data_IF_038063402275
#
_entry.id   IF_038063402275
#
_cell.length_a   1.000
_cell.length_b   1.000
_cell.length_c   1.000
_cell.angle_alpha   90.00
_cell.angle_beta   90.00
_cell.angle_gamma   90.00
#
_symmetry.space_group_name_H-M   'P 1'
#
loop_
_entity.id
_entity.type
_entity.pdbx_description
1 polymer ?
#
# COMPACT_ATOMS: atom_id res chain seq x y z
N UNK A 1 -23.27 -23.29 -7.22
CA UNK A 1 -21.86 -23.67 -7.13
C UNK A 1 -21.70 -25.50 -6.52
N UNK A 2 -22.47 -26.41 -6.76
CA UNK A 2 -22.68 -27.65 -6.34
C UNK A 2 -21.66 -28.52 -7.23
N UNK A 3 -20.91 -28.94 -6.52
CA UNK A 3 -19.62 -30.07 -7.48
C UNK A 3 -18.40 -28.88 -7.89
N UNK A 4 -17.80 -27.80 -7.63
CA UNK A 4 -16.75 -27.20 -8.20
C UNK A 4 -15.75 -27.97 -7.19
N UNK A 5 -14.59 -28.59 -7.78
CA UNK A 5 -13.67 -29.06 -7.09
C UNK A 5 -12.13 -27.97 -6.92
N UNK A 6 -12.38 -27.13 -7.53
CA UNK A 6 -11.06 -26.20 -7.95
C UNK A 6 -12.04 -24.66 -8.36
N UNK A 7 -11.79 -23.59 -7.99
CA UNK A 7 -11.85 -21.96 -8.65
C UNK A 7 -10.61 -21.45 -8.86
N UNK A 8 -10.27 -21.06 -9.73
CA UNK A 8 -9.51 -19.91 -10.49
C UNK A 8 -9.46 -18.68 -11.10
N UNK A 9 -8.93 -17.70 -10.51
CA UNK A 9 -9.55 -16.57 -10.27
C UNK A 9 -8.01 -16.02 -10.90
N UNK A 10 -8.45 -15.23 -12.03
CA UNK A 10 -7.29 -14.09 -13.30
C UNK A 10 -7.95 -13.15 -13.66
N UNK A 11 -7.41 -12.05 -13.24
CA UNK A 11 -7.95 -10.67 -14.08
C UNK A 11 -9.37 -10.32 -13.15
N UNK A 12 -9.70 -10.59 -12.13
CA UNK A 12 -11.36 -10.39 -11.93
C UNK A 12 -11.21 -8.99 -11.12
N UNK A 13 -11.83 -8.52 -11.30
CA UNK A 13 -11.57 -6.79 -10.56
C UNK A 13 -12.95 -6.50 -9.30
N UNK A 14 -13.09 -7.69 -8.92
CA UNK A 14 -14.61 -7.23 -8.13
C UNK A 14 -13.89 -8.15 -6.53
N UNK A 15 -14.06 -7.98 -5.23
CA UNK A 15 -13.82 -8.65 -3.91
C UNK A 15 -14.57 -9.56 -4.12
N UNK A 16 -14.25 -10.93 -4.11
CA UNK A 16 -14.94 -12.03 -4.01
C UNK A 16 -15.54 -12.08 -1.89
N UNK A 17 -16.55 -12.79 -2.52
CA UNK A 17 -17.26 -12.32 -1.07
C UNK A 17 -16.96 -13.61 0.19
N UNK A 18 -17.20 -13.28 1.76
CA UNK A 18 -17.06 -14.42 2.29
C UNK A 18 -17.44 -15.33 1.99
N UNK A 19 -19.15 -15.28 1.80
CA UNK A 19 -19.69 -16.72 1.24
C UNK A 19 -19.43 -17.52 0.64
N UNK A 20 -18.47 -17.15 -0.80
CA UNK A 20 -18.51 -17.90 -1.59
C UNK A 20 -17.03 -18.71 -1.46
N UNK A 21 -16.10 -17.74 -0.53
CA UNK A 21 -14.81 -18.18 -0.01
C UNK A 21 -15.03 -19.50 1.10
N UNK A 22 -15.99 -19.36 1.62
CA UNK A 22 -16.23 -20.23 2.55
C UNK A 22 -16.75 -21.57 2.17
N UNK A 23 -17.87 -21.38 1.32
CA UNK A 23 -18.20 -22.49 0.21
C UNK A 23 -17.22 -23.28 -0.48
N UNK A 24 -16.37 -22.66 -1.06
CA UNK A 24 -15.07 -22.86 -2.08
C UNK A 24 -13.94 -22.93 -1.55
N UNK A 25 -13.27 -23.92 -0.16
CA UNK A 25 -12.58 -24.16 -0.01
C UNK A 25 -10.87 -24.16 -0.95
N UNK A 26 -11.08 -24.42 -2.54
CA UNK A 26 -9.85 -24.26 -3.00
C UNK A 26 -10.21 -23.66 -4.15
N UNK A 27 -9.84 -22.45 -3.75
CA UNK A 27 -9.48 -21.15 -4.59
C UNK A 27 -8.55 -20.33 -4.77
N UNK A 28 -7.87 -20.24 -6.05
CA UNK A 28 -6.70 -20.02 -6.42
C UNK A 28 -6.59 -18.74 -7.33
N UNK A 29 -5.74 -17.48 -6.86
CA UNK A 29 -5.81 -16.32 -7.58
C UNK A 29 -4.07 -16.29 -8.30
N UNK A 30 -4.28 -15.97 -9.84
CA UNK A 30 -3.31 -16.06 -10.50
C UNK A 30 -2.61 -14.06 -10.54
N UNK A 31 -1.63 -13.75 -9.04
CA UNK A 31 -1.60 -12.15 -9.60
C UNK A 31 0.03 -11.74 -9.98
N UNK A 32 0.00 -10.84 -10.94
CA UNK A 32 1.00 -10.49 -11.27
C UNK A 32 2.05 -9.59 -10.95
N UNK A 33 1.81 -9.70 -9.43
CA UNK A 33 3.60 -9.73 -8.81
C UNK A 33 4.47 -10.94 -8.01
N UNK A 34 5.12 -9.69 -7.04
CA UNK A 34 5.91 -11.02 -6.35
C UNK A 34 5.60 -10.43 -5.11
N UNK A 35 4.52 -11.64 -4.80
CA UNK A 35 4.07 -11.54 -2.97
C UNK A 35 4.82 -11.43 -2.26
N UNK A 36 5.33 -10.42 -0.86
CA UNK A 36 4.14 -9.72 -0.82
C UNK A 36 3.69 -8.26 -1.24
N UNK A 37 4.17 -8.35 -2.50
CA UNK A 37 4.56 -6.68 -2.54
C UNK A 37 3.75 -6.24 -3.58
N UNK A 38 3.22 -5.43 -3.82
CA UNK A 38 2.37 -4.81 -4.88
C UNK A 38 1.07 -5.71 -4.74
N UNK A 39 0.46 -5.89 -3.55
CA UNK A 39 -0.96 -6.64 -3.42
C UNK A 39 -1.79 -5.61 -4.13
N UNK A 40 -2.89 -6.14 -4.79
CA UNK A 40 -4.15 -5.12 -5.15
C UNK A 40 -4.04 -5.10 -6.74
N UNK A 41 -4.50 -3.38 -6.66
CA UNK A 41 -4.38 -3.03 -8.23
C UNK A 41 -3.15 -2.29 -8.80
N UNK A 42 -2.77 -2.50 -10.04
CA UNK A 42 -1.77 -1.81 -10.88
C UNK A 42 -0.18 -2.35 -10.69
N UNK A 43 0.12 -3.70 -10.02
CA UNK A 43 1.06 -4.24 -9.48
C UNK A 43 2.59 -3.74 -10.44
N UNK A 44 2.26 -3.94 -11.93
CA UNK A 44 3.56 -3.78 -13.15
C UNK A 44 3.79 -1.71 -12.79
N UNK A 45 2.85 -1.35 -12.15
CA UNK A 45 3.44 0.44 -12.23
C UNK A 45 4.18 0.56 -10.59
N UNK A 46 3.78 -0.05 -9.83
CA UNK A 46 4.14 -0.40 -8.51
C UNK A 46 5.61 -0.79 -8.18
N UNK A 47 5.66 -1.97 -8.98
CA UNK A 47 7.20 -2.68 -8.91
C UNK A 47 8.20 -1.48 -9.35
N UNK A 48 8.31 -0.97 -10.20
CA UNK A 48 9.15 0.10 -10.51
C UNK A 48 9.13 1.27 -9.61
N UNK A 49 7.76 1.53 -9.60
CA UNK A 49 7.82 3.43 -8.80
C UNK A 49 8.84 3.15 -7.08
N UNK A 50 8.22 1.93 -6.65
CA UNK A 50 8.67 1.77 -5.34
C UNK A 50 10.20 1.14 -5.79
N UNK A 51 10.42 0.35 -6.57
CA UNK A 51 11.79 -0.22 -6.64
C UNK A 51 11.73 -1.85 -5.88
N UNK A 52 10.60 -2.36 -5.73
CA UNK A 52 10.34 -3.96 -4.82
C UNK A 52 10.34 -4.60 -5.77
N UNK A 53 10.56 -5.76 -5.62
CA UNK A 53 10.74 -6.94 -6.59
C UNK A 53 9.54 -7.51 -7.86
N UNK A 54 9.52 -7.85 -8.95
CA UNK A 54 8.76 -8.17 -9.90
C UNK A 54 8.89 -9.33 -10.26
N UNK A 55 7.64 -10.04 -10.23
CA UNK A 55 7.07 -11.31 -10.97
C UNK A 55 5.81 -11.77 -10.58
N UNK A 56 5.44 -13.01 -10.55
CA UNK A 56 4.15 -13.57 -10.78
C UNK A 56 4.05 -14.92 -9.45
N UNK A 57 3.14 -14.52 -9.31
CA UNK A 57 2.15 -15.52 -7.49
C UNK A 57 0.94 -16.22 -8.25
N UNK A 58 0.91 -17.54 -7.88
CA UNK A 58 0.12 -18.58 -7.55
C UNK A 58 -0.14 -18.38 -6.08
N UNK A 59 -1.43 -17.63 -5.86
CA UNK A 59 -1.73 -18.14 -4.08
C UNK A 59 -3.26 -18.67 -4.06
N UNK A 60 -3.49 -18.52 -2.66
CA UNK A 60 -4.96 -19.03 -2.26
C UNK A 60 -5.64 -17.86 -2.27
N UNK A 61 -6.75 -17.46 -2.49
CA UNK A 61 -7.63 -16.60 -1.85
C UNK A 61 -8.07 -17.05 -0.26
N UNK A 62 -7.82 -15.99 0.19
CA UNK A 62 -8.60 -15.42 1.63
C UNK A 62 -9.37 -14.41 1.91
N UNK A 63 -9.94 -13.83 3.06
CA UNK A 63 -10.75 -12.95 3.11
C UNK A 63 -9.87 -11.15 2.39
N UNK A 64 -8.33 -11.34 2.72
CA UNK A 64 -7.83 -10.24 2.28
C UNK A 64 -7.37 -9.90 0.91
N UNK A 65 -7.11 -8.70 0.29
CA UNK A 65 -6.14 -8.30 -1.09
C UNK A 65 -5.36 -9.24 -1.30
N UNK A 66 -5.20 -10.22 -1.88
CA UNK A 66 -3.71 -10.61 -1.74
C UNK A 66 -3.05 -11.39 -1.03
N UNK A 67 -3.82 -12.03 -0.06
CA UNK A 67 -3.24 -12.23 1.49
C UNK A 67 -2.65 -13.57 1.26
N UNK A 68 -3.84 -14.27 1.06
CA UNK A 68 -3.72 -15.69 0.74
C UNK A 68 -1.96 -15.96 0.43
N UNK A 69 -2.11 -17.63 1.02
CA UNK A 69 -0.62 -18.63 0.86
C UNK A 69 -0.51 -18.30 0.19
N UNK A 70 0.82 -18.72 -0.47
CA UNK A 70 1.75 -18.84 -1.97
C UNK A 70 1.95 -20.40 -2.08
N UNK A 71 1.36 -20.42 -3.21
CA UNK A 71 1.69 -21.67 -3.61
C UNK A 71 2.66 -22.35 -4.52
N UNK A 72 2.52 -20.79 -5.86
CA UNK A 72 3.78 -21.44 -6.65
C UNK A 72 4.26 -19.40 -6.68
N UNK A 73 5.63 -19.19 -7.53
CA UNK A 73 6.02 -18.05 -7.48
C UNK A 73 7.26 -18.09 -8.31
N UNK A 74 7.31 -17.27 -9.06
CA UNK A 74 8.06 -16.66 -10.05
C UNK A 74 8.98 -15.29 -9.80
N UNK A 75 9.87 -15.04 -9.34
CA UNK A 75 10.59 -13.79 -9.60
C UNK A 75 11.47 -13.41 -10.99
N UNK A 76 11.49 -12.28 -11.53
CA UNK A 76 11.53 -11.67 -12.97
C UNK A 76 12.35 -10.26 -13.14
N UNK A 77 13.68 -10.48 -13.46
CA UNK A 77 14.40 -9.18 -13.21
C UNK A 77 14.37 -8.99 -14.50
N UNK A 78 13.69 -7.85 -14.60
CA UNK A 78 13.66 -6.92 -15.88
C UNK A 78 15.00 -5.92 -16.25
N UNK A 79 16.04 -5.92 -15.63
CA UNK A 79 17.17 -5.60 -15.47
C UNK A 79 18.34 -6.21 -16.80
N UNK A 80 17.82 -7.86 -16.30
CA UNK A 80 18.66 -8.91 -17.14
C UNK A 80 17.78 -8.75 -18.68
N UNK A 81 16.29 -8.91 -18.68
CA UNK A 81 15.98 -9.61 -19.50
C UNK A 81 15.89 -8.57 -20.73
N UNK A 82 16.02 -6.94 -20.35
CA UNK A 82 16.32 -6.12 -21.85
C UNK A 82 16.89 -4.86 -21.40
N UNK A 83 17.59 -4.15 -22.24
CA UNK A 83 17.81 -2.71 -22.39
C UNK A 83 17.00 -1.85 -21.55
N UNK A 84 16.50 -1.33 -19.79
CA UNK A 84 16.18 -1.04 -19.13
C UNK A 84 15.05 0.54 -19.61
N UNK A 85 16.43 0.91 -20.61
CA UNK A 85 15.91 2.38 -21.10
C UNK A 85 14.81 2.41 -22.04
N UNK A 86 14.49 1.00 -22.70
CA UNK A 86 13.68 1.30 -23.75
C UNK A 86 11.99 0.27 -23.00
N UNK A 87 12.45 -0.03 -22.20
CA UNK A 87 11.24 -0.92 -21.14
C UNK A 87 9.67 -0.01 -21.42
N UNK A 88 8.45 -0.42 -21.79
CA UNK A 88 7.42 0.21 -21.21
C UNK A 88 6.57 -0.79 -20.76
N UNK A 89 5.66 -0.03 -19.70
CA UNK A 89 4.44 -0.47 -19.01
C UNK A 89 3.85 -1.88 -19.64
N UNK A 90 3.50 -1.39 -20.80
CA UNK A 90 3.14 -2.53 -22.20
C UNK A 90 3.92 -3.59 -22.06
N UNK A 91 5.24 -3.61 -22.24
CA UNK A 91 6.10 -4.51 -22.73
C UNK A 91 6.08 -5.46 -21.61
N UNK A 92 6.20 -4.51 -20.63
CA UNK A 92 6.68 -5.44 -18.17
C UNK A 92 5.44 -6.34 -18.46
N UNK A 93 3.94 -5.61 -18.99
CA UNK A 93 2.83 -6.08 -18.52
C UNK A 93 2.44 -7.75 -19.58
N UNK A 94 3.15 -7.84 -20.59
CA UNK A 94 2.96 -8.35 -21.70
C UNK A 94 3.80 -9.83 -21.26
N UNK A 95 5.14 -9.63 -21.02
CA UNK A 95 6.24 -10.51 -19.85
C UNK A 95 5.71 -11.51 -18.87
N UNK A 96 4.66 -10.27 -17.57
CA UNK A 96 4.29 -11.28 -16.49
C UNK A 96 2.92 -11.88 -16.83
N UNK A 97 2.25 -11.23 -17.74
CA UNK A 97 0.97 -11.98 -18.43
C UNK A 97 1.81 -13.62 -18.98
N UNK A 98 2.21 -13.52 -19.88
CA UNK A 98 2.49 -14.52 -20.43
C UNK A 98 4.10 -15.48 -19.63
N UNK A 99 4.28 -14.95 -18.54
CA UNK A 99 5.34 -15.88 -16.95
C UNK A 99 4.13 -16.08 -16.14
N UNK A 100 2.98 -15.90 -15.88
CA UNK A 100 1.47 -16.33 -15.40
C UNK A 100 1.06 -17.46 -15.47
N UNK A 101 0.63 -17.60 -16.84
CA UNK A 101 0.30 -18.35 -17.61
C UNK A 101 0.99 -19.60 -17.54
N UNK A 102 2.45 -19.34 -17.93
CA UNK A 102 3.44 -20.51 -18.27
C UNK A 102 3.84 -21.16 -16.69
N UNK A 103 3.25 -20.35 -15.40
CA UNK A 103 3.88 -20.81 -14.14
C UNK A 103 2.63 -21.44 -14.16
N UNK A 104 1.20 -21.30 -14.07
CA UNK A 104 -0.06 -22.00 -13.95
C UNK A 104 0.31 -23.47 -14.79
N UNK A 105 0.74 -23.08 -16.00
CA UNK A 105 0.23 -24.37 -17.71
C UNK A 105 0.48 -25.55 -16.36
N UNK A 106 2.52 -24.93 -15.95
CA UNK A 106 3.28 -25.91 -15.55
C UNK A 106 2.58 -26.66 -14.14
N UNK A 107 1.94 -25.99 -13.58
CA UNK A 107 1.60 -26.45 -12.34
C UNK A 107 0.12 -27.01 -11.91
N UNK A 108 -0.32 -26.69 -13.47
CA UNK A 108 -1.91 -26.90 -13.41
C UNK A 108 -2.21 -28.27 -13.03
N UNK A 109 -1.91 -29.72 -13.24
CA UNK A 109 -1.66 -30.68 -12.73
C UNK A 109 -2.13 -30.70 -10.85
N UNK A 110 -0.71 -30.47 -10.43
CA UNK A 110 -0.85 -30.26 -8.87
C UNK A 110 -1.75 -28.81 -8.86
N UNK A 111 -2.15 -28.45 -9.28
CA UNK A 111 -3.56 -27.51 -8.35
C UNK A 111 -4.47 -28.24 -8.13
N UNK A 112 -4.98 -28.99 -9.38
CA UNK A 112 -6.21 -29.48 -9.47
C UNK A 112 -5.73 -30.22 -8.82
N UNK A 113 -5.04 -31.16 -8.48
CA UNK A 113 -4.81 -32.49 -7.56
C UNK A 113 -4.65 -31.95 -5.70
N UNK A 114 -4.17 -30.91 -5.85
CA UNK A 114 -3.56 -30.13 -4.31
C UNK A 114 -2.53 -30.80 -4.37
N UNK A 115 -1.94 -31.46 -5.14
CA UNK A 115 -0.83 -31.36 -4.80
C UNK A 115 0.57 -30.37 -4.94
N UNK A 116 0.77 -29.60 -3.91
CA UNK A 116 1.19 -28.55 -3.63
C UNK A 116 1.99 -27.76 -1.98
N UNK A 117 3.00 -27.72 -1.66
CA UNK A 117 2.85 -26.72 -0.99
C UNK A 117 2.11 -25.32 -0.12
N UNK A 118 2.36 -24.99 0.96
CA UNK A 118 1.55 -23.69 1.33
C UNK A 118 2.65 -22.90 1.72
N UNK A 119 2.99 -21.54 1.37
CA UNK A 119 3.87 -20.98 2.15
C UNK A 119 2.99 -19.62 2.52
N UNK A 120 3.22 -19.40 3.66
CA UNK A 120 3.14 -17.74 4.64
C UNK A 120 3.57 -16.62 3.16
N UNK A 121 3.03 -15.77 3.45
CA UNK A 121 3.65 -14.48 3.11
C UNK A 121 5.03 -13.70 3.81
N UNK A 122 6.06 -13.57 4.11
CA UNK A 122 6.76 -13.21 4.91
C UNK A 122 7.03 -11.28 4.59
N UNK A 123 6.98 -10.84 5.83
CA UNK A 123 7.47 -9.29 5.59
C UNK A 123 6.12 -8.57 5.61
N UNK A 124 6.28 -7.32 5.82
CA UNK A 124 5.06 -6.06 5.55
C UNK A 124 4.31 -6.08 4.14
N UNK A 125 5.85 -5.73 2.46
CA UNK A 125 4.99 -5.76 1.81
C UNK A 125 4.45 -4.82 1.21
N UNK A 126 3.70 -4.29 0.16
CA UNK A 126 3.16 -3.17 -0.17
C UNK A 126 1.59 -3.50 -0.78
N UNK A 127 0.62 -2.49 -0.97
CA UNK A 127 -0.57 -2.98 -1.11
C UNK A 127 -1.05 -1.33 -1.92
N UNK A 128 -2.25 -1.70 -3.16
CA UNK A 128 -2.17 -0.28 -3.62
C UNK A 128 -3.70 -0.36 -4.33
N UNK A 129 -4.53 0.82 -3.43
CA UNK A 129 -5.85 0.51 -4.85
C UNK A 129 -6.10 1.02 -6.15
N UNK A 130 -6.94 1.43 -6.43
CA UNK A 130 -6.94 1.54 -7.90
C UNK A 130 -6.51 2.76 -8.29
N UNK A 131 -7.39 3.76 -7.62
CA UNK A 131 -7.35 4.81 -7.20
C UNK A 131 -6.14 5.71 -7.10
N UNK A 132 -5.16 4.94 -6.20
CA UNK A 132 -3.82 5.48 -5.97
C UNK A 132 -2.91 5.57 -7.70
N UNK A 133 -3.04 5.45 -8.44
CA UNK A 133 -2.68 5.04 -9.55
C UNK A 133 -2.58 6.57 -9.86
N UNK A 134 -1.51 7.02 -9.99
CA UNK A 134 -0.36 8.78 -10.45
C UNK A 134 -0.78 9.07 -11.74
N UNK A 135 -1.76 10.10 -11.40
CA UNK A 135 -1.99 11.39 -12.94
C UNK A 135 -0.77 11.29 -14.11
N UNK A 136 0.38 10.97 -13.34
CA UNK A 136 1.56 10.82 -14.63
C UNK A 136 1.49 9.63 -15.37
N UNK A 137 1.16 8.76 -15.00
CA UNK A 137 0.95 7.61 -15.91
C UNK A 137 -0.45 8.02 -16.75
N UNK A 138 0.06 8.96 -18.13
CA UNK A 138 -0.98 8.82 -19.04
C UNK A 138 -1.63 7.71 -20.19
N UNK A 139 -0.43 6.89 -20.08
CA UNK A 139 -0.48 5.42 -21.16
C UNK A 139 0.39 4.40 -21.08
N UNK A 140 -0.30 3.36 -20.71
CA UNK A 140 0.84 2.51 -20.30
C UNK A 140 1.89 1.68 -21.40
N UNK A 141 1.89 2.42 -22.49
CA UNK A 141 2.82 2.80 -23.61
C UNK A 141 3.62 3.74 -23.21
N UNK A 142 3.93 3.91 -22.24
CA UNK A 142 5.16 5.11 -21.05
C UNK A 142 5.89 4.28 -20.82
N UNK A 143 7.55 4.96 -21.54
CA UNK A 143 8.49 4.20 -21.27
C UNK A 143 8.83 4.42 -19.61
N UNK A 144 9.38 3.33 -18.73
CA UNK A 144 9.16 2.92 -17.21
C UNK A 144 10.18 3.94 -16.81
N UNK A 145 11.52 4.19 -17.42
CA UNK A 145 12.18 4.50 -16.88
C UNK A 145 11.95 6.54 -16.33
N UNK A 146 11.76 7.01 -17.62
CA UNK A 146 11.33 8.36 -18.05
C UNK A 146 10.39 8.67 -16.69
N UNK A 147 8.99 7.53 -16.64
CA UNK A 147 7.84 8.09 -15.70
C UNK A 147 8.17 8.22 -14.63
N UNK A 148 8.85 6.46 -13.82
CA UNK A 148 9.35 6.23 -12.55
C UNK A 148 10.07 7.61 -12.28
N UNK A 149 11.25 8.18 -12.97
CA UNK A 149 11.90 9.33 -12.39
C UNK A 149 10.73 10.31 -12.25
N UNK A 150 9.93 10.92 -13.07
CA UNK A 150 9.43 11.51 -13.04
C UNK A 150 8.46 11.67 -11.83
N UNK A 151 7.85 10.57 -11.38
CA UNK A 151 6.92 10.56 -10.16
C UNK A 151 7.24 10.44 -8.99
N UNK A 152 8.89 9.42 -8.43
CA UNK A 152 9.64 10.00 -7.87
C UNK A 152 10.07 11.66 -7.77
N UNK A 153 10.21 12.42 -8.42
CA UNK A 153 10.40 13.96 -8.58
C UNK A 153 9.32 14.70 -7.60
N UNK A 154 8.23 13.96 -8.52
CA UNK A 154 6.65 14.71 -7.79
C UNK A 154 6.82 14.78 -6.63
N UNK A 155 6.55 13.27 -6.02
CA UNK A 155 6.62 12.75 -4.70
C UNK A 155 7.75 13.65 -3.50
N UNK A 156 8.85 13.95 -4.36
CA UNK A 156 9.80 14.39 -3.17
C UNK A 156 9.30 16.04 -3.15
N UNK A 157 8.75 16.81 -4.51
CA UNK A 157 8.49 17.86 -4.03
C UNK A 157 7.15 17.89 -3.22
N UNK A 158 6.25 17.11 -3.54
CA UNK A 158 4.85 16.99 -2.22
C UNK A 158 5.35 16.77 -1.11
N UNK A 159 6.31 15.85 -0.31
CA UNK A 159 6.62 15.69 0.84
C UNK A 159 7.93 17.13 1.51
N UNK A 160 8.00 17.55 0.44
CA UNK A 160 9.29 18.96 0.68
C UNK A 160 8.04 19.89 1.06
N UNK A 161 7.11 20.03 0.42
CA UNK A 161 6.34 21.07 0.49
C UNK A 161 4.91 20.87 2.18
N UNK A 162 4.78 19.15 2.42
CA UNK A 162 4.56 19.58 3.53
C UNK A 162 5.17 19.26 4.92
N UNK A 163 6.70 18.67 4.38
CA UNK A 163 7.32 19.71 5.98
C UNK A 163 7.52 20.94 5.99
N UNK A 164 7.37 21.66 5.24
CA UNK A 164 7.41 23.17 5.02
C UNK A 164 6.62 23.43 5.93
N UNK A 165 5.31 23.09 5.88
CA UNK A 165 3.80 23.62 5.92
C UNK A 165 3.89 23.01 7.84
N UNK A 166 4.44 22.03 8.09
CA UNK A 166 5.00 21.45 9.18
C UNK A 166 5.43 22.49 10.09
N UNK A 167 6.87 22.90 9.61
CA UNK A 167 7.87 24.18 10.29
C UNK A 167 6.96 25.36 10.71
N UNK A 168 6.08 25.93 9.50
CA UNK A 168 5.38 26.71 9.42
C UNK A 168 4.35 26.66 10.89
N UNK A 169 3.45 25.72 11.06
CA UNK A 169 2.75 25.11 12.08
C UNK A 169 3.54 25.51 13.26
N UNK A 170 4.38 24.62 13.35
CA UNK A 170 5.50 24.40 14.47
C UNK A 170 5.83 25.62 15.08
N UNK A 171 6.30 26.42 14.23
CA UNK A 171 7.16 28.24 14.68
C UNK A 171 5.33 29.14 15.06
N UNK A 172 4.25 29.46 14.23
CA UNK A 172 2.77 29.83 14.87
C UNK A 172 2.54 29.24 15.99
N UNK A 173 2.59 28.10 16.00
CA UNK A 173 2.20 27.36 17.57
C UNK A 173 3.17 27.79 18.96
N UNK A 174 4.72 28.08 18.52
CA UNK A 174 5.91 28.70 19.49
C UNK A 174 5.50 30.32 19.82
N UNK A 175 5.28 30.89 18.81
CA UNK A 175 5.06 32.01 19.08
C UNK A 175 3.08 32.53 20.04
N UNK A 176 2.58 31.72 19.67
CA UNK A 176 1.53 31.45 20.08
C UNK A 176 1.56 31.47 21.50
N UNK A 177 2.36 30.04 22.28
CA UNK A 177 3.13 29.70 23.20
C UNK A 177 3.69 30.69 24.20
N UNK A 178 4.58 31.58 23.81
CA UNK A 178 5.29 32.97 24.04
C UNK A 178 4.36 33.54 24.46
N UNK A 179 3.32 33.92 23.62
CA UNK A 179 2.31 35.21 23.92
C UNK A 179 1.51 34.71 24.63
N UNK A 180 1.11 33.51 25.13
CA UNK A 180 0.05 33.17 26.22
C UNK A 180 0.88 33.08 27.47
N UNK A 181 1.92 32.81 27.62
CA UNK A 181 2.80 32.62 28.57
C UNK A 181 3.40 34.38 29.01
N UNK A 182 3.19 35.03 28.19
CA UNK A 182 3.47 36.92 28.59
C UNK A 182 2.04 36.66 29.31
N UNK A 183 0.63 36.91 28.51
CA UNK A 183 -0.47 37.05 29.13
C UNK A 183 -0.52 36.61 30.51
N UNK A 184 -0.15 34.87 30.75
CA UNK A 184 -0.18 34.53 32.23
C UNK A 184 0.53 35.29 33.33
N UNK A 185 1.99 35.43 32.73
CA UNK A 185 2.92 36.10 33.89
C UNK A 185 2.33 37.74 33.95
N UNK A 186 1.79 38.64 32.93
CA UNK A 186 0.74 39.53 33.22
C UNK A 186 -0.10 39.60 34.05
N UNK A 187 -1.16 38.32 34.17
CA UNK A 187 -2.29 38.33 34.55
C UNK A 187 -1.99 37.55 36.24
N UNK A 188 -0.79 36.79 36.66
CA UNK A 188 -0.16 36.62 37.81
C UNK A 188 0.45 38.02 38.65
N UNK A 189 0.66 38.84 38.14
CA UNK A 189 1.17 40.50 38.41
C UNK A 189 -0.10 40.79 38.92
N UNK A 190 -1.16 41.01 38.45
CA UNK A 190 -2.14 42.08 38.53
C UNK A 190 -3.23 41.33 39.20
N UNK A 191 -3.23 39.97 39.45
CA UNK A 191 -4.67 39.48 39.95
C UNK A 191 -4.41 37.61 40.02
N UNK A 192 -3.56 37.14 41.13
CA UNK A 192 -3.10 36.43 41.64
C UNK A 192 -3.87 35.02 41.87
N UNK A 193 -4.60 35.34 42.78
CA UNK A 193 -5.60 34.51 43.00
C UNK A 193 -6.55 34.16 41.84
N UNK A 194 -7.07 34.86 40.73
CA UNK A 194 -8.10 34.81 39.83
C UNK A 194 -7.71 34.34 38.97
N UNK A 195 -6.11 34.45 38.62
CA UNK A 195 -5.69 33.83 37.27
C UNK A 195 -5.29 32.30 38.12
N UNK A 196 -4.70 31.76 38.58
CA UNK A 196 -4.31 30.48 39.63
C UNK A 196 -6.05 30.14 39.75
N UNK A 197 -6.90 30.33 40.21
CA UNK A 197 -8.26 29.99 39.74
C UNK A 197 -8.44 29.00 37.82
N UNK A 198 -8.74 30.18 37.44
CA UNK A 198 -8.65 30.05 35.86
C UNK A 198 -7.55 28.60 35.31
N UNK A 199 -6.55 29.23 35.65
CA UNK A 199 -5.27 27.78 35.50
C UNK A 199 -5.80 26.27 35.98
N UNK A 200 -6.98 26.31 36.89
CA UNK A 200 -6.82 24.93 37.63
C UNK A 200 -7.74 24.95 36.90
N UNK A 201 -8.87 25.34 36.49
CA UNK A 201 -9.97 25.48 35.45
C UNK A 201 -9.56 24.66 34.49
N UNK A 202 -8.51 25.01 33.69
CA UNK A 202 -8.08 24.37 32.19
C UNK A 202 -7.20 23.12 32.63
N UNK A 203 -6.63 22.99 33.34
CA UNK A 203 -6.13 21.61 34.09
C UNK A 203 -7.08 20.71 34.19
N UNK A 204 -8.22 21.14 35.24
CA UNK A 204 -9.22 19.88 35.10
C UNK A 204 -9.90 19.63 33.62
N UNK A 205 -10.26 20.38 33.02
CA UNK A 205 -10.83 20.34 31.46
C UNK A 205 -10.02 19.73 30.61
N UNK A 206 -8.46 19.56 30.57
CA UNK A 206 -7.69 18.76 30.08
C UNK A 206 -7.44 17.77 30.36
N UNK A 207 -7.93 17.15 31.56
CA UNK A 207 -7.89 15.93 32.09
C UNK A 207 -9.11 15.27 31.86
N UNK A 208 -10.12 15.82 31.95
CA UNK A 208 -11.12 15.18 31.28
C UNK A 208 -11.35 15.17 29.87
N UNK A 209 -10.74 15.69 29.05
CA UNK A 209 -10.27 15.56 27.41
C UNK A 209 -9.88 14.30 27.38
N UNK A 210 -8.03 14.45 27.69
CA UNK A 210 -7.47 13.38 28.03
C UNK A 210 -7.91 11.86 28.02
N UNK A 211 -9.38 12.10 29.37
CA UNK A 211 -10.38 10.62 28.78
C UNK A 211 -10.76 10.46 28.25
N UNK A 212 -11.19 10.88 27.02
CA UNK A 212 -12.38 10.72 26.47
C UNK A 212 -11.57 10.09 25.35
N UNK A 213 -9.96 9.93 25.31
CA UNK A 213 -8.90 9.53 24.16
C UNK A 213 -8.40 8.10 24.48
N UNK A 214 -8.86 7.43 26.17
CA UNK A 214 -8.73 6.01 26.35
C UNK A 214 -9.53 4.98 26.62
#
# INVERSE_FOLDING_TARGET
LENINQLISFGYKHIISEDIIKKNKNMVNLHISYLPYNKGAHPNFWSFAENTPSGVTIHKIDKGLDTGKIIFQKLLDFDLINNRKRLTFTNTYSILISEIENLFIKNMKNILNKDYYEFDQIGDGSSHHADELPGILRSWNQNIFSTVKKYQKEKKIHINKRIKLLYEIQSTRKNNNVNWMNILRHSIKNSPSKTLKILNSINNDDDKISRLFK
#
